data_IF_914481171244
#
_entry.id   IF_914481171244
#
_cell.length_a   1.000
_cell.length_b   1.000
_cell.length_c   1.000
_cell.angle_alpha   90.00
_cell.angle_beta   90.00
_cell.angle_gamma   90.00
#
_symmetry.space_group_name_H-M   'P 1'
#
loop_
_entity.id
_entity.type
_entity.pdbx_description
1 polymer ?
#
# COMPACT_ATOMS: atom_id res chain seq x y z
N UNK A 1 -25.28 32.53 47.90
CA UNK A 1 -24.11 32.77 47.04
C UNK A 1 -23.91 30.93 46.83
N UNK A 2 -24.08 30.72 45.71
CA UNK A 2 -24.03 29.27 45.10
C UNK A 2 -22.36 29.07 44.63
N UNK A 3 -22.06 27.88 44.97
CA UNK A 3 -20.85 27.61 44.60
C UNK A 3 -20.69 26.74 43.27
N UNK A 4 -20.95 26.46 41.91
CA UNK A 4 -20.74 25.98 40.98
C UNK A 4 -19.19 24.87 41.20
N UNK A 5 -19.34 23.84 41.74
CA UNK A 5 -18.17 22.73 41.14
C UNK A 5 -18.16 22.79 39.84
N UNK A 6 -17.24 22.81 39.47
CA UNK A 6 -16.74 22.30 37.49
C UNK A 6 -16.09 21.09 38.09
N UNK A 7 -16.41 20.25 37.74
CA UNK A 7 -15.64 18.75 37.13
C UNK A 7 -14.79 18.61 36.33
N UNK A 8 -14.10 19.14 36.78
CA UNK A 8 -12.48 18.67 35.08
C UNK A 8 -12.57 17.64 34.94
N UNK A 9 -13.70 16.65 34.29
CA UNK A 9 -13.47 15.07 33.85
C UNK A 9 -11.78 15.13 32.73
N UNK A 10 -11.36 14.72 32.93
CA UNK A 10 -9.68 14.51 32.18
C UNK A 10 -10.27 13.26 31.76
N UNK A 11 -10.80 13.54 30.28
CA UNK A 11 -10.71 12.43 29.67
C UNK A 11 -9.51 11.90 29.14
N UNK A 12 -9.48 10.45 29.94
CA UNK A 12 -8.43 9.86 29.39
C UNK A 12 -9.17 9.12 28.38
N UNK A 13 -7.89 9.21 27.30
CA UNK A 13 -7.93 8.76 25.88
C UNK A 13 -7.24 7.61 25.96
N UNK A 14 -8.37 6.56 26.04
CA UNK A 14 -7.70 5.08 25.97
C UNK A 14 -6.87 5.09 24.77
N UNK A 15 -5.25 4.68 24.63
CA UNK A 15 -4.74 4.41 23.22
C UNK A 15 -4.77 2.93 22.97
N UNK A 16 -5.80 2.53 22.11
CA UNK A 16 -6.06 1.41 21.81
C UNK A 16 -4.96 0.99 21.17
N UNK A 17 -4.36 0.08 20.87
CA UNK A 17 -3.14 -0.36 19.59
C UNK A 17 -3.43 -1.73 19.77
N UNK A 18 -3.71 -2.54 18.71
CA UNK A 18 -4.16 -3.74 18.57
C UNK A 18 -3.00 -4.55 17.50
N UNK A 19 -2.31 -4.54 17.82
CA UNK A 19 -1.03 -5.58 16.75
C UNK A 19 -2.18 -6.36 15.44
N UNK A 20 -2.20 -6.36 14.04
CA UNK A 20 -2.98 -6.77 13.07
C UNK A 20 -2.05 -8.46 12.72
N UNK A 21 -1.04 -7.85 12.62
CA UNK A 21 0.31 -8.77 11.73
C UNK A 21 1.60 -8.46 12.77
N UNK A 22 2.04 -9.81 13.27
CA UNK A 22 3.37 -9.90 13.78
C UNK A 22 4.37 -9.81 12.05
N UNK A 23 5.48 -9.79 12.78
CA UNK A 23 6.86 -10.09 11.85
C UNK A 23 6.67 -11.31 10.99
N UNK A 24 6.36 -12.37 11.80
CA UNK A 24 6.59 -13.66 11.21
C UNK A 24 4.78 -13.63 10.15
N UNK A 25 3.78 -13.55 11.06
CA UNK A 25 2.70 -13.27 9.57
C UNK A 25 2.89 -12.32 8.66
N UNK A 26 3.47 -10.99 8.71
CA UNK A 26 3.82 -10.29 7.73
C UNK A 26 4.71 -10.80 6.30
N UNK A 27 5.40 -11.34 7.17
CA UNK A 27 6.52 -12.56 5.81
C UNK A 27 5.63 -13.45 4.82
N UNK A 28 5.09 -14.11 5.66
CA UNK A 28 3.73 -15.57 5.43
C UNK A 28 3.10 -14.72 4.37
N UNK A 29 2.34 -14.05 4.38
CA UNK A 29 1.85 -12.84 3.70
C UNK A 29 2.57 -12.53 2.89
N UNK A 30 3.28 -11.37 2.38
CA UNK A 30 4.32 -11.49 1.19
C UNK A 30 4.38 -12.58 0.45
N UNK A 31 4.95 -13.46 0.92
CA UNK A 31 5.20 -15.09 0.06
C UNK A 31 4.53 -15.31 -0.41
N UNK A 32 2.97 -15.15 0.28
CA UNK A 32 1.56 -15.54 0.25
C UNK A 32 1.55 -14.98 -1.35
N UNK A 33 1.52 -13.30 -1.17
CA UNK A 33 1.19 -12.45 -2.05
C UNK A 33 2.04 -12.35 -3.51
N UNK A 34 3.46 -12.96 -3.21
CA UNK A 34 4.33 -13.16 -4.12
C UNK A 34 4.18 -14.10 -5.12
N UNK A 35 3.57 -15.28 -4.27
CA UNK A 35 2.88 -16.72 -5.17
C UNK A 35 1.70 -16.68 -5.72
N UNK A 36 0.77 -15.78 -5.71
CA UNK A 36 -0.89 -15.36 -5.77
C UNK A 36 -0.07 -14.59 -7.29
N UNK A 37 0.66 -13.66 -7.34
CA UNK A 37 1.22 -13.32 -8.16
C UNK A 37 1.28 -13.76 -9.61
N UNK A 38 2.39 -14.80 -9.05
CA UNK A 38 2.90 -15.20 -10.27
C UNK A 38 2.09 -16.67 -10.84
N UNK A 39 0.84 -17.11 -10.09
CA UNK A 39 -0.11 -18.03 -10.64
C UNK A 39 -1.05 -17.73 -11.61
N UNK A 40 -1.23 -16.08 -11.53
CA UNK A 40 -2.11 -15.07 -12.78
C UNK A 40 -0.97 -14.77 -13.42
N UNK A 41 0.23 -14.68 -13.20
CA UNK A 41 1.26 -14.10 -14.33
C UNK A 41 2.15 -15.41 -14.98
N UNK A 42 1.51 -16.55 -15.21
CA UNK A 42 3.19 -17.30 -15.31
C UNK A 42 3.99 -17.37 -16.43
N UNK A 43 3.65 -16.13 -17.59
CA UNK A 43 4.68 -15.58 -18.22
C UNK A 43 4.49 -13.83 -17.68
N UNK A 44 5.86 -13.97 -16.99
CA UNK A 44 5.99 -12.22 -16.63
C UNK A 44 6.81 -11.21 -17.86
N UNK A 45 7.17 -11.52 -19.02
CA UNK A 45 7.45 -10.82 -19.80
C UNK A 45 6.59 -9.59 -20.46
N UNK A 46 5.09 -10.15 -20.55
CA UNK A 46 3.92 -8.93 -20.54
C UNK A 46 3.49 -8.39 -19.34
N UNK A 47 3.92 -8.82 -18.05
CA UNK A 47 3.53 -8.05 -16.82
C UNK A 47 4.70 -7.45 -16.14
N UNK A 48 4.39 -6.02 -15.48
CA UNK A 48 5.48 -5.14 -14.87
C UNK A 48 4.74 -4.93 -13.11
N UNK A 49 5.49 -5.03 -12.26
CA UNK A 49 5.53 -4.67 -10.86
C UNK A 49 5.80 -3.59 -10.51
N UNK A 50 4.71 -2.53 -10.16
CA UNK A 50 4.70 -1.03 -10.24
C UNK A 50 4.82 -0.95 -8.37
N UNK A 51 5.56 -0.42 -7.69
CA UNK A 51 5.74 0.01 -6.12
C UNK A 51 4.86 1.47 -6.40
N UNK A 52 4.00 1.76 -5.60
CA UNK A 52 3.85 3.14 -5.18
C UNK A 52 5.15 3.50 -4.11
N UNK A 53 5.28 4.80 -4.15
CA UNK A 53 6.11 5.51 -3.45
C UNK A 53 4.94 6.61 -1.97
N UNK A 54 5.14 6.40 -1.32
CA UNK A 54 6.76 6.49 -0.59
C UNK A 54 6.62 5.40 0.11
N UNK A 55 5.71 4.63 0.41
CA UNK A 55 5.13 3.35 1.13
C UNK A 55 5.22 2.07 0.64
N UNK A 56 4.24 1.69 -0.46
CA UNK A 56 3.98 0.53 -1.10
C UNK A 56 5.60 -0.10 -2.03
N UNK A 57 6.45 0.78 -1.89
CA UNK A 57 7.97 0.20 -2.46
C UNK A 57 8.47 -0.57 -1.35
N UNK A 58 7.63 -0.63 0.01
CA UNK A 58 8.99 -1.66 1.00
C UNK A 58 8.33 -3.41 0.99
N UNK A 59 6.83 -2.93 0.57
CA UNK A 59 5.90 -3.99 0.08
C UNK A 59 6.32 -4.60 -0.80
N UNK A 60 6.38 -3.86 -2.31
CA UNK A 60 6.50 -4.55 -3.32
C UNK A 60 8.29 -4.50 -3.46
N UNK A 61 9.17 -4.08 -2.86
CA UNK A 61 10.76 -5.01 -2.86
C UNK A 61 10.95 -6.01 -2.30
N UNK A 62 9.60 -6.13 -1.61
CA UNK A 62 9.87 -7.73 -0.76
C UNK A 62 9.04 -8.68 -1.31
N UNK A 63 7.97 -8.22 -2.37
CA UNK A 63 7.44 -9.07 -3.02
C UNK A 63 8.21 -9.68 -4.56
N UNK A 64 8.58 -8.35 -5.10
CA UNK A 64 9.83 -9.08 -5.84
C UNK A 64 11.25 -9.70 -5.57
N UNK A 65 11.38 -9.41 -4.44
CA UNK A 65 12.53 -10.42 -3.81
C UNK A 65 11.93 -11.79 -3.70
N UNK A 66 11.08 -11.75 -3.06
CA UNK A 66 10.40 -13.07 -3.07
C UNK A 66 9.95 -14.05 -4.53
N UNK A 67 9.82 -13.27 -5.91
CA UNK A 67 9.21 -13.84 -6.93
C UNK A 67 10.63 -13.88 -7.74
N UNK A 68 11.38 -13.43 -7.51
CA UNK A 68 12.73 -13.78 -8.49
C UNK A 68 13.50 -15.03 -7.28
N UNK A 69 13.25 -15.39 -6.56
CA UNK A 69 13.42 -16.61 -5.72
C UNK A 69 13.11 -18.09 -6.76
N UNK A 70 11.99 -17.94 -6.97
CA UNK A 70 10.93 -18.65 -8.20
C UNK A 70 11.39 -18.74 -9.53
N UNK A 71 12.04 -17.77 -9.65
CA UNK A 71 11.84 -17.30 -11.43
C UNK A 71 13.11 -16.50 -11.81
N UNK A 72 13.43 -16.91 -13.03
CA UNK A 72 14.74 -15.64 -13.56
C UNK A 72 14.85 -14.42 -12.85
N UNK A 73 15.44 -13.95 -12.48
CA UNK A 73 15.78 -12.43 -11.96
C UNK A 73 15.72 -11.36 -13.05
N UNK A 74 16.06 -11.58 -14.57
CA UNK A 74 15.99 -10.91 -15.72
C UNK A 74 14.54 -10.91 -16.33
N UNK A 75 13.90 -11.72 -16.19
CA UNK A 75 12.52 -11.81 -16.49
C UNK A 75 11.62 -11.08 -15.21
N UNK A 76 11.65 -10.25 -14.44
CA UNK A 76 11.01 -9.47 -13.83
C UNK A 76 11.45 -7.78 -14.29
N UNK A 77 10.59 -7.34 -14.31
CA UNK A 77 10.66 -5.81 -14.65
C UNK A 77 9.65 -4.99 -13.40
N UNK A 78 10.59 -4.61 -12.95
CA UNK A 78 9.83 -3.75 -11.65
C UNK A 78 10.37 -2.14 -11.72
N UNK A 79 9.62 -1.46 -11.29
CA UNK A 79 9.48 0.12 -10.69
C UNK A 79 9.24 0.93 -9.88
N UNK A 80 9.23 1.85 -9.76
CA UNK A 80 8.86 2.38 -8.56
C UNK A 80 8.37 3.59 -8.94
N UNK A 81 6.83 3.84 -8.66
CA UNK A 81 6.20 5.30 -9.25
C UNK A 81 5.20 5.87 -8.32
N UNK A 82 6.07 7.34 -8.20
CA UNK A 82 6.38 8.87 -7.34
C UNK A 82 4.55 9.64 -7.81
N UNK A 83 3.35 9.17 -6.72
CA UNK A 83 2.39 9.70 -7.25
C UNK A 83 1.67 11.08 -6.88
N UNK A 84 2.93 11.98 -5.74
CA UNK A 84 2.94 12.97 -5.16
C UNK A 84 2.19 14.61 -6.01
N UNK A 85 2.38 14.47 -7.37
CA UNK A 85 2.06 15.24 -8.11
C UNK A 85 0.76 15.40 -8.56
N UNK A 86 0.35 13.95 -8.62
CA UNK A 86 -1.03 13.43 -9.18
C UNK A 86 -2.29 13.64 -7.86
N UNK A 87 -1.56 13.96 -6.48
CA UNK A 87 -3.12 13.94 -5.71
C UNK A 87 -3.44 15.30 -5.41
N UNK A 88 -5.04 14.97 -4.90
CA UNK A 88 -5.75 16.06 -4.58
C UNK A 88 -5.49 16.45 -3.43
N UNK A 89 -5.07 15.71 -2.26
CA UNK A 89 -5.02 16.52 -1.22
C UNK A 89 -3.71 17.05 -0.51
N UNK A 90 -2.67 17.07 -1.73
CA UNK A 90 -1.18 17.33 -1.35
C UNK A 90 -1.50 19.46 -0.95
N UNK A 91 -2.47 19.94 -0.78
CA UNK A 91 -2.70 21.52 -0.88
C UNK A 91 -1.99 21.65 0.68
N UNK A 92 -1.92 20.95 1.62
CA UNK A 92 -1.33 21.58 3.06
C UNK A 92 -0.05 21.42 3.97
N UNK A 93 0.85 20.42 2.85
CA UNK A 93 2.03 19.85 3.25
C UNK A 93 3.52 20.02 2.48
N UNK A 94 4.33 20.83 2.78
CA UNK A 94 5.22 20.56 1.45
C UNK A 94 5.43 19.03 1.18
N UNK A 95 5.10 18.55 0.44
CA UNK A 95 5.89 16.47 0.11
C UNK A 95 6.78 16.69 -1.09
N UNK A 96 8.05 16.28 -0.02
CA UNK A 96 9.21 16.01 -1.03
C UNK A 96 8.76 15.41 -2.14
N UNK A 97 8.66 14.96 -3.35
CA UNK A 97 9.00 14.72 -4.31
C UNK A 97 9.66 13.09 -4.26
N UNK A 98 9.52 12.26 -4.41
CA UNK A 98 10.64 11.13 -4.67
C UNK A 98 10.76 10.76 -6.20
N UNK A 99 12.16 10.32 -6.70
CA UNK A 99 12.17 9.68 -7.95
C UNK A 99 11.32 8.57 -8.48
N UNK A 100 10.39 8.83 -9.63
CA UNK A 100 9.90 7.78 -10.02
C UNK A 100 11.11 6.48 -11.04
N UNK A 101 10.85 5.49 -10.82
CA UNK A 101 11.89 4.81 -11.30
C UNK A 101 11.04 3.76 -12.22
N UNK A 102 11.30 4.13 -13.63
CA UNK A 102 10.37 3.30 -14.51
C UNK A 102 10.95 3.58 -15.76
N UNK A 103 12.05 2.53 -16.19
CA UNK A 103 12.92 2.29 -17.20
C UNK A 103 12.40 1.77 -18.22
N UNK A 104 11.16 1.19 -18.21
CA UNK A 104 10.62 0.30 -19.32
C UNK A 104 9.05 1.03 -19.59
N UNK A 105 8.85 0.36 -20.98
CA UNK A 105 7.43 0.43 -21.46
C UNK A 105 6.75 -0.39 -20.56
N UNK A 106 5.29 0.47 -20.69
CA UNK A 106 3.84 -0.22 -19.77
C UNK A 106 3.23 -0.61 -20.84
N UNK A 107 3.48 -0.28 -22.18
CA UNK A 107 1.95 -0.45 -23.06
C UNK A 107 2.01 -1.46 -23.81
N UNK A 108 0.96 -1.79 -23.60
CA UNK A 108 -0.02 -2.89 -23.53
C UNK A 108 0.90 -4.57 -23.16
N UNK A 109 0.83 -4.03 -21.67
CA UNK A 109 1.36 -4.66 -20.54
C UNK A 109 0.35 -5.28 -19.72
N UNK A 110 0.31 -5.88 -18.97
CA UNK A 110 -0.39 -6.20 -17.59
C UNK A 110 0.13 -5.38 -16.33
N UNK A 111 0.02 -4.73 -15.73
CA UNK A 111 0.68 -3.84 -14.37
C UNK A 111 -0.31 -4.49 -12.90
N UNK A 112 0.89 -4.40 -12.41
CA UNK A 112 0.86 -4.99 -10.99
C UNK A 112 0.99 -3.94 -10.04
N UNK A 113 0.15 -3.09 -9.59
CA UNK A 113 0.24 -1.86 -8.50
C UNK A 113 0.43 -2.46 -7.40
N UNK A 114 1.56 -1.99 -6.75
CA UNK A 114 1.71 -2.56 -5.23
C UNK A 114 1.56 -1.30 -3.97
N UNK A 115 0.25 -1.71 -3.12
CA UNK A 115 0.84 -0.70 -1.95
C UNK A 115 0.84 -1.03 -0.83
N UNK A 116 0.90 -0.98 0.74
CA UNK A 116 0.56 -0.97 1.63
C UNK A 116 -0.85 -1.55 2.04
N UNK A 117 -1.65 -0.27 2.51
CA UNK A 117 -2.67 0.27 2.78
C UNK A 117 -4.08 0.92 1.34
N UNK A 118 -5.03 -0.04 1.15
CA UNK A 118 -5.94 0.59 0.74
C UNK A 118 -6.50 1.27 1.33
N UNK A 119 -7.01 2.22 1.46
CA UNK A 119 -8.15 2.87 2.44
C UNK A 119 -9.16 3.69 1.71
N UNK A 120 -9.05 5.20 1.35
CA UNK A 120 -10.48 5.36 0.36
C UNK A 120 -10.06 5.13 -1.09
N UNK A 121 -9.27 4.54 -1.74
CA UNK A 121 -8.63 5.04 -2.96
C UNK A 121 -8.06 6.03 -4.34
N UNK A 122 -8.21 7.08 -3.04
CA UNK A 122 -7.50 8.13 -3.29
C UNK A 122 -6.19 8.06 -4.39
N UNK A 123 -5.19 7.04 -3.19
CA UNK A 123 -3.76 7.06 -3.83
C UNK A 123 -3.86 6.07 -5.17
N UNK A 124 -4.82 5.27 -5.39
CA UNK A 124 -4.90 4.30 -6.17
C UNK A 124 -5.19 5.27 -7.99
N UNK A 125 -6.09 6.19 -7.28
CA UNK A 125 -6.47 7.07 -8.95
C UNK A 125 -5.74 7.61 -9.25
N UNK A 126 -4.78 8.65 -8.19
CA UNK A 126 -3.18 9.29 -8.59
C UNK A 126 -2.54 8.67 -9.60
N UNK A 127 -2.53 7.35 -8.83
CA UNK A 127 -1.58 6.15 -9.54
C UNK A 127 -1.95 6.41 -11.18
N UNK A 128 -3.27 5.61 -11.04
CA UNK A 128 -3.81 5.32 -12.55
C UNK A 128 -3.46 6.27 -13.59
N UNK A 129 -3.91 7.84 -13.14
CA UNK A 129 -3.70 9.12 -13.62
C UNK A 129 -2.29 9.09 -14.27
N UNK A 130 -0.92 9.30 -12.60
CA UNK A 130 0.37 9.12 -13.54
C UNK A 130 0.79 7.95 -14.23
N UNK A 131 0.16 6.33 -14.46
CA UNK A 131 0.40 5.90 -14.93
C UNK A 131 0.42 6.08 -16.60
N UNK A 132 -0.46 7.17 -16.87
CA UNK A 132 -0.56 7.43 -18.52
C UNK A 132 0.62 7.81 -19.26
N UNK A 133 1.50 8.29 -18.19
CA UNK A 133 2.56 9.23 -18.95
C UNK A 133 4.08 8.23 -19.36
N UNK A 134 3.74 7.44 -19.04
CA UNK A 134 4.74 5.74 -19.11
C UNK A 134 4.17 4.93 -20.28
N UNK A 135 2.79 4.85 -20.73
CA UNK A 135 2.30 4.35 -22.12
C UNK A 135 0.62 4.20 -21.61
N UNK A 136 -0.11 3.24 -22.32
CA UNK A 136 -1.28 2.93 -22.11
C UNK A 136 -1.25 1.07 -21.61
N UNK A 137 -1.21 0.66 -20.50
CA UNK A 137 -1.75 -0.61 -20.18
C UNK A 137 -2.83 -1.36 -20.78
N UNK A 138 -2.83 -2.67 -21.49
CA UNK A 138 -3.36 -4.17 -21.32
C UNK A 138 -4.52 -3.79 -20.05
N UNK A 139 -3.72 -4.11 -19.14
CA UNK A 139 -4.68 -4.24 -17.79
C UNK A 139 -4.05 -3.68 -16.22
N UNK A 140 -4.79 -2.96 -15.92
CA UNK A 140 -4.20 -2.82 -14.34
C UNK A 140 -4.60 -3.46 -12.84
N UNK A 141 -3.55 -4.40 -12.27
CA UNK A 141 -4.39 -5.29 -11.30
C UNK A 141 -3.79 -4.29 -9.90
N UNK A 142 -4.25 -4.82 -8.94
CA UNK A 142 -3.83 -3.95 -7.24
C UNK A 142 -3.19 -4.96 -6.18
N UNK A 143 -2.49 -4.77 -5.68
CA UNK A 143 -1.58 -6.17 -5.05
C UNK A 143 -2.22 -5.09 -3.49
N UNK A 144 -2.40 -5.37 -2.43
CA UNK A 144 -2.07 -4.54 -1.38
C UNK A 144 -1.80 -5.66 -0.21
N UNK A 145 -0.87 -5.15 0.99
CA UNK A 145 -1.43 -5.86 2.19
C UNK A 145 -2.41 -5.44 2.93
N UNK A 146 -2.63 -4.59 3.14
CA UNK A 146 -3.98 -4.07 4.06
C UNK A 146 -5.08 -3.68 3.20
N UNK A 147 -5.92 -4.69 3.43
CA UNK A 147 -7.32 -4.07 2.55
C UNK A 147 -8.43 -3.48 3.50
N UNK A 148 -8.46 -1.98 3.92
CA UNK A 148 -9.48 -1.46 5.04
C UNK A 148 -10.95 -1.31 4.25
N UNK A 149 -11.42 -2.15 4.53
CA UNK A 149 -13.11 -2.69 4.01
C UNK A 149 -13.83 -0.84 4.73
N UNK A 150 -15.35 -0.84 4.14
CA UNK A 150 -16.26 0.34 4.43
C UNK A 150 -15.59 1.57 4.41
N UNK A 151 -14.21 1.93 4.00
CA UNK A 151 -13.84 3.10 3.80
C UNK A 151 -13.41 3.37 2.68
N UNK A 152 -14.04 3.07 1.46
CA UNK A 152 -14.00 3.50 0.16
C UNK A 152 -14.38 5.01 -0.17
N UNK A 153 -14.01 6.06 -0.57
CA UNK A 153 -14.64 6.71 -1.41
C UNK A 153 -14.59 6.97 -2.72
N UNK A 154 -13.99 5.75 -3.50
CA UNK A 154 -13.75 5.49 -5.47
C UNK A 154 -13.96 4.03 -5.29
N UNK A 155 -14.58 3.37 -6.41
CA UNK A 155 -15.14 2.31 -6.56
C UNK A 155 -13.53 1.35 -7.02
N UNK A 156 -13.02 1.48 -6.09
CA UNK A 156 -11.48 0.60 -6.35
C UNK A 156 -11.44 -0.50 -5.50
N UNK A 157 -11.01 -1.98 -6.26
CA UNK A 157 -11.18 -2.85 -5.31
C UNK A 157 -9.53 -3.44 -5.57
N UNK A 158 -9.09 -4.23 -4.72
CA UNK A 158 -7.80 -4.65 -5.25
C UNK A 158 -7.87 -6.59 -4.96
N UNK A 159 -7.44 -6.83 -6.14
CA UNK A 159 -7.31 -8.41 -6.90
C UNK A 159 -6.20 -8.67 -6.04
N UNK A 160 -5.06 -8.61 -5.50
CA UNK A 160 -4.49 -9.82 -4.28
C UNK A 160 -5.02 -8.92 -3.12
N UNK A 161 -5.07 -9.63 -1.74
CA UNK A 161 -5.27 -8.70 -0.29
C UNK A 161 -4.56 -10.03 0.36
N UNK A 162 -3.50 -8.51 0.95
CA UNK A 162 -3.11 -9.64 1.99
C UNK A 162 -3.76 -10.01 3.40
N UNK A 163 -4.38 -9.16 3.69
CA UNK A 163 -5.35 -8.99 4.94
C UNK A 163 -6.59 -8.00 4.74
N UNK A 164 -7.99 -8.24 4.85
CA UNK A 164 -8.93 -7.23 5.08
C UNK A 164 -9.07 -7.35 6.16
N UNK A 165 -9.47 -5.72 6.62
CA UNK A 165 -9.77 -5.51 8.00
C UNK A 165 -11.23 -4.67 7.85
N UNK A 166 -12.15 -4.86 9.04
CA UNK A 166 -12.99 -3.28 9.02
C UNK A 166 -12.53 -2.58 9.98
N UNK A 167 -12.32 -1.44 9.79
CA UNK A 167 -11.99 -0.66 10.53
C UNK A 167 -12.62 0.21 10.18
N UNK A 168 -13.26 1.53 11.55
CA UNK A 168 -13.92 2.55 11.50
C UNK A 168 -12.73 3.79 10.97
N UNK A 169 -13.27 4.78 10.69
CA UNK A 169 -12.70 6.03 10.10
C UNK A 169 -11.83 6.74 11.07
N UNK A 170 -12.12 6.53 12.55
CA UNK A 170 -11.55 7.41 13.71
C UNK A 170 -10.01 6.58 13.66
N UNK A 171 -9.80 4.90 13.39
CA UNK A 171 -8.82 3.90 13.69
C UNK A 171 -7.87 4.69 12.37
N UNK A 172 -6.59 4.07 12.62
CA UNK A 172 -5.64 4.33 12.04
C UNK A 172 -4.94 2.98 12.05
N UNK A 173 -4.54 2.68 10.59
CA UNK A 173 -3.86 1.60 10.22
C UNK A 173 -2.06 2.08 10.03
N UNK A 174 -1.01 1.43 10.51
CA UNK A 174 0.23 1.46 10.78
C UNK A 174 0.68 0.21 10.12
N UNK A 175 1.89 -0.02 8.54
CA UNK A 175 2.66 -0.81 8.63
C UNK A 175 3.84 0.15 8.95
N UNK A 176 4.49 -0.71 9.86
CA UNK A 176 5.82 -0.65 10.12
C UNK A 176 6.91 -1.76 9.41
N UNK A 177 8.07 -1.06 8.80
CA UNK A 177 9.05 -2.09 8.07
C UNK A 177 10.37 -1.48 8.59
N UNK A 178 10.56 -2.71 9.23
CA UNK A 178 12.11 -3.06 10.25
C UNK A 178 13.40 -2.06 9.02
N UNK A 179 13.52 -1.71 8.02
CA UNK A 179 13.94 -0.90 7.55
C UNK A 179 14.04 0.89 7.84
N UNK A 180 12.99 0.90 8.09
CA UNK A 180 12.17 2.40 8.27
C UNK A 180 12.40 3.01 9.94
N UNK A 181 11.50 1.29 10.36
CA UNK A 181 10.70 1.75 11.57
C UNK A 181 11.22 0.61 12.74
N UNK A 182 12.68 -0.18 12.42
CA UNK A 182 13.35 -0.61 13.18
C UNK A 182 12.78 -2.13 13.39
N UNK A 183 11.41 -2.10 13.18
CA UNK A 183 10.23 -3.37 12.67
C UNK A 183 9.65 -3.88 12.14
N UNK A 184 9.12 -5.27 11.90
CA UNK A 184 8.23 -5.79 10.87
C UNK A 184 6.66 -5.88 11.73
N UNK A 185 6.12 -5.03 11.63
CA UNK A 185 4.49 -5.43 12.43
C UNK A 185 3.39 -4.51 10.98
N UNK A 186 2.55 -4.68 11.76
CA UNK A 186 0.69 -4.21 11.13
C UNK A 186 0.27 -3.88 12.50
N UNK A 187 -0.01 -2.47 12.38
CA UNK A 187 -0.78 -2.22 13.67
C UNK A 187 -2.36 -1.31 13.42
N UNK A 188 -3.00 -1.37 14.54
CA UNK A 188 -4.37 -0.54 14.46
C UNK A 188 -4.50 0.05 15.99
N UNK A 189 -4.64 1.64 15.58
CA UNK A 189 -4.53 2.43 16.47
C UNK A 189 -5.78 3.62 16.65
N UNK A 190 -6.05 3.38 17.62
CA UNK A 190 -7.04 5.25 17.94
C UNK A 190 -6.57 6.20 17.96
N UNK A 191 -7.05 7.10 17.09
CA UNK A 191 -6.57 8.41 17.08
C UNK A 191 -6.76 9.23 18.32
#
# INVERSE_FOLDING_TARGET
MQVFFVFFVKQFKIHFLKSILTAQQLQITIKRLAHQVLENHVNLDETVLIGLQPRGVFLSDQIVDEIKKEISPDNVQYGKLDITFYRDDIRKELHIANRTDISFSIEGKNVVLIDDVLYTGRTIRAALDALLDFGRPEKVELCVLIDRRFSRQLPIQPDYVGKSIDSILSQKIKVHWKIKDGKDEVIISNE
#
